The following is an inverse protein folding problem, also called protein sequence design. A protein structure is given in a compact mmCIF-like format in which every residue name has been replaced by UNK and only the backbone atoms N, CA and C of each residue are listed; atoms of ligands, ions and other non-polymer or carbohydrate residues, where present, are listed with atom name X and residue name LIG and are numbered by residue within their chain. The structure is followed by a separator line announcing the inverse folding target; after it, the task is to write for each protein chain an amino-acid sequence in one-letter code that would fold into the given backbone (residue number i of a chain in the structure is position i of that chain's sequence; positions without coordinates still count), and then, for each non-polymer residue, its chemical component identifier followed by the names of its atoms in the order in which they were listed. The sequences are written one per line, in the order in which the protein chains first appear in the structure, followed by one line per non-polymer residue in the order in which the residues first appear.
data_IF_234770638045
#
_entry.id   IF_234770638045
#
_cell.length_a   1.000
_cell.length_b   1.000
_cell.length_c   1.000
_cell.angle_alpha   90.00
_cell.angle_beta   90.00
_cell.angle_gamma   90.00
#
_symmetry.space_group_name_H-M   'P 1'
#
loop_
_entity.id
_entity.type
_entity.pdbx_description
1 polymer ?
#
# COMPACT_ATOMS: atom_id res chain seq x y z
N UNK A 1 20.90 -11.65 -2.83
CA UNK A 1 19.85 -11.47 -4.00
C UNK A 1 18.53 -10.70 -2.94
N UNK A 2 18.75 -9.60 -3.52
CA UNK A 2 17.25 -8.79 -2.81
C UNK A 2 16.08 -9.33 -3.13
N UNK A 3 14.87 -9.77 -2.67
CA UNK A 3 13.59 -9.82 -3.09
C UNK A 3 13.08 -8.68 -4.29
N UNK A 4 11.98 -8.76 -4.91
CA UNK A 4 11.63 -7.85 -5.58
C UNK A 4 10.89 -6.88 -4.35
N UNK A 5 9.92 -7.42 -3.47
CA UNK A 5 9.70 -6.45 -2.75
C UNK A 5 10.42 -5.37 -2.05
N UNK A 6 12.03 -6.06 -1.27
CA UNK A 6 12.40 -5.28 -1.07
C UNK A 6 13.25 -4.66 -2.26
N UNK A 7 13.55 -4.68 -2.87
CA UNK A 7 14.01 -3.46 -3.84
C UNK A 7 12.55 -2.20 -4.10
N UNK A 8 11.14 -3.09 -4.09
CA UNK A 8 10.33 -2.20 -5.05
C UNK A 8 10.05 -0.95 -3.55
N UNK A 9 10.52 -1.59 -2.30
CA UNK A 9 10.02 -0.62 -1.59
C UNK A 9 11.44 0.24 -0.69
N UNK A 10 12.65 -0.33 -1.22
CA UNK A 10 13.84 0.33 -0.71
C UNK A 10 14.08 1.87 -1.37
N UNK A 11 13.36 1.23 -3.03
CA UNK A 11 13.03 3.01 -4.16
C UNK A 11 11.74 3.45 -3.85
N UNK A 12 11.32 2.88 -2.94
CA UNK A 12 9.23 3.78 -3.16
C UNK A 12 9.12 3.69 -4.11
N UNK A 13 7.53 4.02 -4.24
CA UNK A 13 7.01 3.86 -5.32
C UNK A 13 6.06 5.34 -5.30
N UNK A 14 6.33 5.69 -6.87
CA UNK A 14 5.20 7.43 -7.11
C UNK A 14 4.77 6.77 -8.38
N UNK A 15 3.36 6.88 -8.30
CA UNK A 15 2.42 6.65 -9.57
C UNK A 15 1.59 7.54 -9.85
N UNK A 16 1.27 7.79 -10.93
CA UNK A 16 0.24 8.94 -10.77
C UNK A 16 -1.07 7.78 -11.44
N UNK A 17 -2.06 8.05 -11.11
CA UNK A 17 -3.43 7.05 -10.89
C UNK A 17 -4.71 7.95 -11.62
N UNK A 18 -5.29 7.19 -12.77
CA UNK A 18 -6.50 7.96 -13.38
C UNK A 18 -7.52 7.94 -12.36
N UNK A 19 -7.54 8.24 -11.77
CA UNK A 19 -8.91 7.95 -10.61
C UNK A 19 -8.89 9.74 -9.53
N UNK A 20 -10.87 9.99 -9.30
CA UNK A 20 -10.22 11.44 -8.77
C UNK A 20 -9.97 10.90 -7.39
N UNK A 21 -9.65 12.13 -6.50
CA UNK A 21 -9.45 12.23 -5.13
C UNK A 21 -10.66 11.87 -3.92
N UNK A 22 -11.71 11.84 -4.73
CA UNK A 22 -13.11 11.66 -4.10
C UNK A 22 -13.38 10.09 -4.20
N UNK A 23 -13.05 9.75 -5.32
CA UNK A 23 -13.08 8.20 -5.53
C UNK A 23 -12.10 7.28 -4.96
N UNK A 24 -10.74 8.00 -4.74
CA UNK A 24 -9.96 6.97 -4.39
C UNK A 24 -9.94 5.96 -3.07
N UNK A 25 -10.58 6.71 -1.94
CA UNK A 25 -11.21 5.98 -1.23
C UNK A 25 -11.57 4.60 -1.01
N UNK A 26 -13.00 4.64 -2.17
CA UNK A 26 -13.78 3.74 -2.30
C UNK A 26 -13.15 2.56 -3.79
N UNK A 27 -12.14 2.80 -3.98
CA UNK A 27 -11.84 1.99 -4.98
C UNK A 27 -9.93 0.88 -3.82
N UNK A 28 -9.96 2.04 -3.40
CA UNK A 28 -8.96 1.52 -1.92
C UNK A 28 -9.37 0.60 -1.06
N UNK A 29 -10.65 0.22 -0.73
CA UNK A 29 -11.70 -0.09 0.41
C UNK A 29 -11.92 -1.40 -0.93
N UNK A 30 -12.26 -1.43 -1.87
CA UNK A 30 -12.98 -2.92 -2.73
C UNK A 30 -11.55 -3.28 -3.20
N UNK A 31 -10.65 -2.83 -3.13
CA UNK A 31 -9.39 -3.55 -3.57
C UNK A 31 -8.84 -4.57 -2.96
N UNK A 32 -8.49 -3.21 -1.50
CA UNK A 32 -7.91 -4.07 -0.56
C UNK A 32 -8.86 -5.71 0.53
N UNK A 33 -10.00 -5.37 0.09
CA UNK A 33 -10.78 -6.07 0.54
C UNK A 33 -10.64 -7.88 0.07
N UNK A 34 -9.71 -7.53 -1.22
CA UNK A 34 -9.29 -8.98 -1.81
C UNK A 34 -8.05 -9.62 -1.67
N UNK A 35 -6.97 -8.39 -1.10
CA UNK A 35 -5.75 -8.47 -1.23
C UNK A 35 -5.42 -9.93 0.20
N UNK A 36 -4.72 -11.00 0.13
CA UNK A 36 -3.98 -11.62 1.13
C UNK A 36 -2.72 -12.00 0.88
N UNK A 37 -1.67 -12.01 1.62
CA UNK A 37 -0.36 -12.46 1.94
C UNK A 37 -0.52 -14.04 2.84
N UNK A 38 -0.40 -15.23 2.15
CA UNK A 38 -0.17 -16.28 3.45
C UNK A 38 -1.90 -16.29 3.78
N UNK A 39 -1.55 -16.42 5.52
CA UNK A 39 -2.69 -16.47 5.89
C UNK A 39 -2.93 -14.97 6.52
N UNK A 40 -1.86 -13.78 6.21
CA UNK A 40 -2.75 -12.57 6.37
C UNK A 40 -3.34 -12.03 5.49
N UNK A 41 -4.53 -10.96 5.87
CA UNK A 41 -5.79 -10.00 5.42
C UNK A 41 -5.03 -8.80 5.87
N UNK A 42 -5.00 -7.42 5.20
CA UNK A 42 -4.82 -6.64 5.12
C UNK A 42 -6.02 -5.51 5.67
N UNK A 43 -5.50 -3.89 6.21
CA UNK A 43 -6.41 -3.05 6.73
C UNK A 43 -5.55 -1.72 6.59
N UNK A 44 -6.23 -0.66 5.78
CA UNK A 44 -6.01 0.48 5.70
C UNK A 44 -6.67 1.15 6.94
N UNK A 45 -5.77 2.12 7.18
CA UNK A 45 -6.14 3.46 8.56
C UNK A 45 -5.73 4.62 7.60
N UNK A 46 -6.40 5.23 7.80
CA UNK A 46 -6.22 6.94 8.14
C UNK A 46 -4.39 7.33 8.98
N UNK A 47 -3.38 7.77 8.70
CA UNK A 47 -2.59 8.00 9.30
C UNK A 47 -2.53 9.57 10.16
N UNK A 48 -1.68 9.54 11.10
CA UNK A 48 -1.27 10.72 11.75
C UNK A 48 -0.82 11.89 10.87
N UNK A 49 -1.54 12.91 10.31
CA UNK A 49 -1.34 14.30 9.34
C UNK A 49 -2.62 13.90 8.18
N UNK A 50 -3.88 13.52 8.16
CA UNK A 50 -4.52 13.49 7.41
C UNK A 50 -4.94 15.49 7.26
N UNK A 51 -4.65 15.89 6.77
CA UNK A 51 -5.06 17.27 6.29
C UNK A 51 -5.18 18.18 5.26
N UNK A 52 -6.31 18.61 4.54
CA UNK A 52 -6.61 19.09 3.37
C UNK A 52 -6.79 18.22 2.17
N UNK A 53 -5.62 18.32 1.47
CA UNK A 53 -5.91 17.20 0.15
C UNK A 53 -4.41 15.85 0.09
N UNK A 54 -3.98 16.16 1.04
CA UNK A 54 -2.80 15.20 1.72
C UNK A 54 -3.77 13.81 2.48
N UNK A 55 -3.35 12.60 2.01
CA UNK A 55 -3.74 11.85 2.99
C UNK A 55 -2.71 10.77 2.83
N UNK A 56 -1.96 10.40 4.15
CA UNK A 56 -1.23 9.56 4.59
C UNK A 56 -1.89 8.56 5.37
N UNK A 57 -2.13 7.01 4.52
CA UNK A 57 -2.56 6.35 5.08
C UNK A 57 -1.85 4.97 5.36
N UNK A 58 -1.96 4.28 6.73
CA UNK A 58 -1.20 3.18 7.73
C UNK A 58 -2.17 2.15 7.18
N UNK A 59 -0.86 1.32 6.21
CA UNK A 59 -0.98 -0.55 5.99
C UNK A 59 -0.62 -1.19 7.19
N UNK A 60 -1.81 -2.50 7.22
CA UNK A 60 -1.87 -3.12 8.64
C UNK A 60 -1.60 -4.37 7.60
N UNK A 61 -1.33 -5.64 8.36
CA UNK A 61 -1.99 -6.90 8.31
C UNK A 61 -2.38 -7.25 9.81
N UNK A 62 -3.22 -8.14 9.51
CA UNK A 62 -4.18 -9.02 10.47
C UNK A 62 -4.35 -10.88 10.32
N UNK A 63 -3.90 -11.32 10.99
CA UNK A 63 -3.78 -13.04 10.55
C UNK A 63 -5.44 -13.16 11.62
N UNK A 64 -6.53 -13.33 10.67
CA UNK A 64 -7.82 -13.64 10.91
C UNK A 64 -8.31 -14.50 11.70
N UNK A 65 -7.16 -15.56 11.83
CA UNK A 65 -7.22 -16.93 12.32
C UNK A 65 -6.75 -16.80 13.90
N UNK A 66 -6.02 -15.62 14.63
CA UNK A 66 -5.35 -15.31 15.82
C UNK A 66 -6.34 -14.25 16.50
N UNK A 67 -7.35 -14.51 16.90
CA UNK A 67 -7.92 -13.97 17.83
C UNK A 67 -7.29 -12.74 19.13
N UNK A 68 -7.84 -11.83 18.81
CA UNK A 68 -7.36 -10.38 20.00
C UNK A 68 -6.04 -9.98 19.74
N UNK A 69 -5.36 -10.11 18.62
CA UNK A 69 -4.08 -9.75 18.25
C UNK A 69 -4.28 -7.89 17.69
N UNK A 70 -3.49 -7.53 18.20
CA UNK A 70 -3.44 -6.40 17.52
C UNK A 70 -2.83 -6.15 16.39
N UNK A 71 -3.25 -5.06 15.08
CA UNK A 71 -3.07 -4.63 13.99
C UNK A 71 -1.35 -4.64 13.82
N UNK A 72 -0.96 -5.20 12.77
CA UNK A 72 0.35 -5.44 12.60
C UNK A 72 1.17 -3.97 11.50
N UNK A 73 1.53 -3.20 11.89
CA UNK A 73 1.62 -1.99 11.07
C UNK A 73 2.73 -1.86 9.97
N UNK A 74 2.48 -2.48 8.70
CA UNK A 74 3.43 -2.65 8.03
C UNK A 74 4.13 -1.43 7.21
N UNK A 75 3.67 -0.33 6.71
CA UNK A 75 4.16 0.97 5.88
C UNK A 75 3.12 1.57 5.93
N UNK A 76 3.23 3.07 4.89
CA UNK A 76 2.62 4.06 4.61
C UNK A 76 2.42 4.35 3.18
N UNK A 77 1.44 4.81 2.83
CA UNK A 77 1.25 5.07 1.92
C UNK A 77 0.29 6.46 1.59
N UNK A 78 1.00 7.41 0.75
CA UNK A 78 0.74 8.70 0.47
C UNK A 78 0.15 9.29 -0.74
N UNK A 79 -1.20 9.66 -0.74
CA UNK A 79 -2.17 10.23 -1.56
C UNK A 79 -2.66 11.26 -1.51
N UNK A 80 -2.12 12.26 -2.71
CA UNK A 80 -2.14 13.63 -2.75
C UNK A 80 -2.81 14.19 -4.21
N UNK A 81 -3.82 14.54 -4.63
CA UNK A 81 -4.41 15.35 -6.00
C UNK A 81 -3.06 15.82 -6.94
N UNK A 82 -3.48 15.02 -8.16
CA UNK A 82 -2.14 15.54 -9.25
C UNK A 82 -2.15 16.41 -10.38
N UNK A 83 -3.91 16.06 -10.53
CA UNK A 83 -4.81 17.12 -11.37
C UNK A 83 -6.37 16.81 -11.55
N UNK A 84 -6.48 17.11 -12.63
CA UNK A 84 -8.20 16.91 -12.79
C UNK A 84 -8.19 15.39 -13.01
N UNK A 85 -9.11 14.78 -12.47
CA UNK A 85 -9.21 13.00 -12.15
C UNK A 85 -7.82 12.59 -12.08
N UNK A 86 -7.04 13.37 -11.42
CA UNK A 86 -5.80 12.32 -11.37
C UNK A 86 -5.55 11.87 -9.48
N UNK A 87 -5.14 11.19 -9.22
CA UNK A 87 -4.51 11.56 -8.32
C UNK A 87 -2.69 10.61 -8.03
N UNK A 88 -2.17 11.26 -7.26
CA UNK A 88 -0.68 11.24 -6.99
C UNK A 88 -0.83 10.14 -5.56
N UNK A 89 -0.61 8.63 -6.23
CA UNK A 89 -0.37 7.57 -5.06
C UNK A 89 1.64 7.59 -4.40
N UNK A 90 1.79 7.20 -3.99
CA UNK A 90 3.36 7.56 -3.09
C UNK A 90 3.27 5.98 -2.05
N UNK A 91 4.23 5.17 -2.24
CA UNK A 91 4.94 4.43 -0.94
C UNK A 91 6.31 5.11 -0.95
N UNK A 92 6.43 5.83 0.60
CA UNK A 92 7.78 6.13 0.64
C UNK A 92 8.75 5.15 0.72
N UNK A 93 9.97 5.65 0.16
CA UNK A 93 11.08 4.33 0.47
C UNK A 93 11.19 4.16 2.03
N UNK A 94 11.96 2.90 2.33
CA UNK A 94 11.76 2.11 3.59
C UNK A 94 12.96 2.80 4.29
N UNK A 95 13.52 3.49 4.35
CA UNK A 95 14.33 4.64 5.29
C UNK A 95 13.39 5.71 5.33
N UNK A 96 12.58 6.14 5.38
CA UNK A 96 11.50 7.18 5.14
C UNK A 96 10.25 6.80 5.71
N UNK A 97 10.10 5.29 5.85
CA UNK A 97 8.54 4.85 6.49
C UNK A 97 8.70 5.06 7.71
N UNK A 98 7.81 6.09 9.06
CA UNK A 98 7.99 6.23 10.57
C UNK A 98 7.08 5.65 10.82
N UNK A 99 6.03 4.10 10.57
CA UNK A 99 5.44 3.52 11.07
C UNK A 99 6.31 2.75 12.34
N UNK A 100 5.84 3.75 13.73
CA UNK A 100 6.12 3.10 14.92
C UNK A 100 5.73 1.92 15.16
N UNK A 101 5.74 0.87 15.17
CA UNK A 101 5.14 -0.47 16.09
C UNK A 101 5.89 -1.61 15.48
N UNK A 102 6.75 -2.62 16.07
CA UNK A 102 7.45 -3.74 15.60
C UNK A 102 8.13 -3.80 14.46
N UNK A 103 8.80 -2.80 13.80
CA UNK A 103 10.05 -2.60 12.28
C UNK A 103 10.12 -4.04 12.24
N UNK A 104 10.41 -5.42 13.06
CA UNK A 104 10.67 -6.55 12.90
C UNK A 104 9.93 -7.79 12.08
N UNK A 105 8.62 -7.14 12.06
CA UNK A 105 7.85 -8.30 11.96
C UNK A 105 7.40 -8.64 10.73
N UNK A 106 7.63 -7.66 9.46
CA UNK A 106 8.20 -7.49 7.89
C UNK A 106 9.26 -7.43 7.76
N UNK A 107 10.70 -7.63 8.46
CA UNK A 107 11.81 -7.06 7.95
C UNK A 107 12.21 -7.58 6.84
N UNK A 108 11.69 -8.58 5.95
CA UNK A 108 12.09 -8.83 4.75
C UNK A 108 11.02 -8.40 3.29
N UNK A 109 10.19 -7.18 4.12
CA UNK A 109 9.11 -6.38 3.41
C UNK A 109 8.78 -7.06 2.75
N UNK A 110 8.17 -8.60 2.79
CA UNK A 110 7.58 -9.44 2.56
C UNK A 110 5.53 -9.57 1.96
N UNK A 111 5.21 -8.52 3.57
CA UNK A 111 3.86 -8.31 3.52
C UNK A 111 3.33 -7.29 2.59
N UNK A 112 4.58 -5.96 3.46
CA UNK A 112 4.51 -5.09 2.65
C UNK A 112 4.21 -4.97 1.18
N UNK A 113 5.11 -5.39 0.93
CA UNK A 113 5.90 -5.60 -0.66
C UNK A 113 4.72 -6.28 -1.85
N UNK A 114 3.99 -7.76 -0.82
CA UNK A 114 3.04 -8.15 -1.72
C UNK A 114 1.49 -7.02 -1.62
N UNK A 115 1.64 -6.45 -0.46
CA UNK A 115 0.29 -5.63 -0.95
C UNK A 115 0.63 -4.36 -2.11
N UNK A 116 1.55 -3.81 -2.14
CA UNK A 116 2.01 -2.68 -2.73
C UNK A 116 1.75 -3.40 -4.57
N UNK A 117 2.65 -4.57 -4.37
CA UNK A 117 2.24 -5.60 -5.74
C UNK A 117 1.44 -5.85 -6.18
N UNK A 118 0.11 -6.20 -5.43
CA UNK A 118 -0.92 -6.62 -5.51
C UNK A 118 -1.89 -4.67 -5.92
N UNK A 119 -1.71 -4.20 -5.14
CA UNK A 119 -2.12 -2.84 -5.32
C UNK A 119 -1.87 -2.14 -6.94
N UNK A 120 -0.73 -2.47 -7.57
CA UNK A 120 -0.45 -1.76 -8.47
C UNK A 120 -0.85 -2.88 -9.43
N UNK A 121 -1.11 -3.66 -9.42
CA UNK A 121 -1.92 -5.20 -10.29
C UNK A 121 -3.43 -4.58 -10.43
N UNK A 122 -3.49 -4.13 -9.56
CA UNK A 122 -5.67 -4.27 -9.45
C UNK A 122 -5.68 -3.11 -10.54
N UNK A 123 -4.75 -1.59 -9.64
CA UNK A 123 -4.63 -0.44 -11.09
C UNK A 123 -4.50 -0.75 -11.92
N UNK A 124 -3.27 -1.22 -12.43
CA UNK A 124 -2.95 -1.73 -14.41
C UNK A 124 -4.45 -2.46 -14.76
N UNK A 125 -4.76 -3.43 -13.90
CA UNK A 125 -5.55 -4.27 -14.30
C UNK A 125 -7.19 -3.39 -14.73
N UNK A 126 -7.32 -2.39 -14.01
CA UNK A 126 -8.49 -1.21 -14.16
C UNK A 126 -7.68 0.01 -15.28
N UNK A 127 -7.08 -0.58 -15.43
CA UNK A 127 -6.25 0.55 -16.28
C UNK A 127 -6.18 2.20 -16.00
N UNK A 128 -5.47 2.51 -14.79
CA UNK A 128 -5.27 3.39 -14.30
C UNK A 128 -4.15 4.03 -14.02
N UNK A 129 -3.67 2.92 -14.37
CA UNK A 129 -1.91 2.83 -14.80
C UNK A 129 -1.09 2.26 -15.52
N UNK A 130 -0.04 2.52 -16.15
CA UNK A 130 1.14 1.50 -16.65
C UNK A 130 1.92 0.88 -15.98
N UNK A 131 2.03 -0.49 -16.45
CA UNK A 131 2.87 -1.05 -16.01
C UNK A 131 3.46 -1.89 -16.68
N UNK A 132 4.87 -2.37 -16.81
CA UNK A 132 5.47 -3.12 -17.90
C UNK A 132 5.08 -4.43 -18.09
N UNK A 133 4.67 -4.89 -16.61
CA UNK A 133 4.12 -6.30 -16.75
C UNK A 133 3.02 -6.40 -15.88
N UNK A 134 2.59 -7.79 -14.57
CA UNK A 134 2.40 -7.84 -13.54
C UNK A 134 3.42 -8.03 -12.23
N UNK A 135 3.20 -7.13 -11.30
CA UNK A 135 4.13 -7.68 -10.44
C UNK A 135 4.08 -8.98 -9.41
N UNK A 136 5.33 -9.67 -8.69
CA UNK A 136 4.95 -10.48 -8.13
C UNK A 136 4.31 -10.15 -6.54
N UNK A 137 3.21 -11.26 -5.84
CA UNK A 137 2.54 -10.60 -4.83
C UNK A 137 2.59 -11.84 -3.67
N UNK A 138 3.61 -12.62 -3.56
CA UNK A 138 3.61 -13.39 -2.72
C UNK A 138 4.97 -14.38 -2.69
#
# INVERSE_FOLDING_TARGET
MSSFAMFLLEGGVDVAVAVDFSGVASLLEEETARYSCGEYIYKVRAGKGTIGKRWDLVINAVDPHMEGQPLFPLGRIEIEPAGEGMVNLKVPPRIEQTVHGEDAADWDGRLFGSFISQLLNSLHSRRLIDLPGLLPTG
#
